data_IF_965972271843
#
_entry.id   IF_965972271843
#
_cell.length_a   1.000
_cell.length_b   1.000
_cell.length_c   1.000
_cell.angle_alpha   90.00
_cell.angle_beta   90.00
_cell.angle_gamma   90.00
#
_symmetry.space_group_name_H-M   'P 1'
#
loop_
_entity.id
_entity.type
_entity.pdbx_description
1 polymer ?
#
# COMPACT_ATOMS: atom_id res chain seq x y z
N UNK A 1 -8.83 -32.46 15.07
CA UNK A 1 -9.56 -31.69 14.58
C UNK A 1 -8.78 -30.53 14.83
N UNK A 2 -7.99 -30.23 16.26
CA UNK A 2 -7.04 -28.85 16.29
C UNK A 2 -6.05 -28.36 16.10
N UNK A 3 -5.59 -28.89 15.00
CA UNK A 3 -4.30 -28.81 14.34
C UNK A 3 -4.88 -27.92 13.17
N UNK A 4 -5.63 -28.68 12.69
CA UNK A 4 -6.15 -28.02 11.46
C UNK A 4 -6.79 -26.62 11.29
N UNK A 5 -7.69 -26.24 12.33
CA UNK A 5 -7.97 -25.01 12.67
C UNK A 5 -7.01 -23.95 12.98
N UNK A 6 -6.23 -24.57 13.94
CA UNK A 6 -5.27 -23.47 14.04
C UNK A 6 -4.46 -23.29 12.61
N UNK A 7 -3.76 -23.70 11.47
CA UNK A 7 -3.20 -23.76 10.63
C UNK A 7 -4.27 -22.94 9.77
N UNK A 8 -5.92 -23.11 9.27
CA UNK A 8 -6.37 -21.91 8.66
C UNK A 8 -6.69 -20.86 9.55
N UNK A 9 -6.34 -20.91 11.04
CA UNK A 9 -6.51 -19.34 11.20
C UNK A 9 -5.35 -18.62 11.02
N UNK A 10 -4.18 -18.98 10.77
CA UNK A 10 -3.00 -18.41 10.61
C UNK A 10 -3.01 -18.25 9.29
N UNK A 11 -3.28 -18.96 8.37
CA UNK A 11 -3.65 -18.27 7.05
C UNK A 11 -4.73 -17.62 6.56
N UNK A 12 -5.74 -17.36 7.35
CA UNK A 12 -6.74 -16.34 6.91
C UNK A 12 -5.73 -14.80 7.44
N UNK A 13 -5.02 -14.98 8.78
CA UNK A 13 -4.66 -13.99 9.08
C UNK A 13 -3.19 -13.44 8.38
N UNK A 14 -2.90 -14.00 7.61
CA UNK A 14 -1.66 -14.47 6.58
C UNK A 14 -2.60 -13.90 5.48
N UNK A 15 -3.65 -13.92 4.67
CA UNK A 15 -4.45 -13.18 4.06
C UNK A 15 -4.56 -11.58 4.26
N UNK A 16 -5.35 -11.60 5.46
CA UNK A 16 -5.51 -10.35 6.00
C UNK A 16 -4.45 -8.79 5.70
N UNK A 17 -3.13 -9.50 6.40
CA UNK A 17 -2.55 -8.81 6.10
C UNK A 17 -1.85 -8.28 5.08
N UNK A 18 -2.21 -9.56 3.79
CA UNK A 18 -1.32 -9.46 2.79
C UNK A 18 -2.45 -7.77 1.93
N UNK A 19 -3.80 -8.35 2.35
CA UNK A 19 -4.94 -7.80 1.57
C UNK A 19 -4.46 -6.13 1.95
N UNK A 20 -4.28 -5.89 3.36
CA UNK A 20 -3.54 -4.59 3.76
C UNK A 20 -2.53 -4.20 2.94
N UNK A 21 -1.73 -4.34 3.22
CA UNK A 21 -0.24 -4.77 2.16
C UNK A 21 -0.44 -4.01 1.04
N UNK A 22 -1.59 -4.67 0.15
CA UNK A 22 -1.96 -4.17 -1.38
C UNK A 22 -2.77 -2.87 -1.30
N UNK A 23 -3.60 -2.82 -0.35
CA UNK A 23 -4.41 -1.92 -0.33
C UNK A 23 -3.04 -0.36 0.07
N UNK A 24 -2.24 -0.27 0.95
CA UNK A 24 -1.03 0.33 1.45
C UNK A 24 -0.12 0.90 0.16
N UNK A 25 0.20 -0.57 -0.64
CA UNK A 25 1.04 -0.19 -1.44
C UNK A 25 0.29 0.56 -3.05
N UNK A 26 -0.91 0.40 -3.04
CA UNK A 26 -2.15 1.07 -3.93
C UNK A 26 -2.06 2.76 -3.82
N UNK A 27 -2.27 3.19 -2.89
CA UNK A 27 -2.36 4.13 -2.05
C UNK A 27 -1.18 5.09 -1.75
N UNK A 28 0.01 4.52 -1.49
CA UNK A 28 1.30 5.07 -0.79
C UNK A 28 2.66 4.24 -1.59
N UNK A 29 2.42 3.43 -2.50
CA UNK A 29 3.44 2.67 -3.28
C UNK A 29 4.39 3.62 -4.12
N UNK A 30 5.49 3.22 -4.07
CA UNK A 30 5.99 4.08 -5.28
C UNK A 30 5.58 3.55 -6.38
N UNK A 31 5.34 4.32 -7.72
CA UNK A 31 4.74 3.97 -9.17
C UNK A 31 5.93 4.21 -10.09
N UNK A 32 6.14 2.98 -10.82
CA UNK A 32 7.17 2.82 -11.91
C UNK A 32 6.52 2.74 -13.21
N UNK A 33 6.63 3.24 -14.23
CA UNK A 33 6.04 3.03 -15.20
C UNK A 33 6.99 3.96 -16.84
N UNK A 34 6.75 3.50 -17.95
CA UNK A 34 7.15 3.70 -19.13
C UNK A 34 6.28 5.00 -19.70
N UNK A 35 6.79 6.32 -19.66
CA UNK A 35 6.13 7.31 -20.61
C UNK A 35 6.18 7.27 -22.21
N UNK A 36 5.35 7.79 -22.50
CA UNK A 36 5.02 7.62 -23.74
C UNK A 36 6.19 8.15 -24.68
N UNK A 37 7.47 8.64 -24.01
CA UNK A 37 9.06 8.59 -24.32
C UNK A 37 9.36 7.56 -24.60
N UNK A 38 9.07 6.19 -23.93
CA UNK A 38 10.32 5.10 -23.43
C UNK A 38 10.71 5.55 -22.64
N UNK A 39 10.61 6.74 -21.89
CA UNK A 39 11.98 6.86 -20.33
C UNK A 39 11.23 6.34 -19.73
N UNK A 40 12.01 6.02 -18.45
CA UNK A 40 11.29 5.53 -17.17
C UNK A 40 10.92 6.24 -15.94
N UNK A 41 9.48 6.48 -15.67
CA UNK A 41 9.38 7.38 -15.09
C UNK A 41 8.81 6.43 -13.21
N UNK A 42 9.31 7.00 -12.58
CA UNK A 42 9.01 6.96 -10.86
C UNK A 42 8.21 7.88 -10.05
N UNK A 43 6.94 7.83 -9.48
CA UNK A 43 6.34 8.67 -9.33
C UNK A 43 6.28 8.33 -7.67
N UNK A 44 6.97 8.76 -6.41
CA UNK A 44 6.61 8.68 -5.48
C UNK A 44 5.73 9.58 -4.55
N UNK A 45 4.85 8.60 -3.81
CA UNK A 45 4.04 9.61 -2.79
C UNK A 45 4.57 10.92 -2.19
N UNK A 46 4.07 11.91 -2.27
CA UNK A 46 4.18 13.16 -1.13
C UNK A 46 4.16 13.08 -0.13
N UNK A 47 4.48 13.83 0.70
CA UNK A 47 4.04 13.95 2.24
C UNK A 47 4.10 15.37 2.48
N UNK A 48 3.41 15.46 3.79
CA UNK A 48 3.18 16.44 4.24
C UNK A 48 3.63 16.44 5.91
N UNK A 49 4.52 17.71 6.47
CA UNK A 49 4.88 17.68 8.04
C UNK A 49 3.98 17.84 8.31
N UNK A 50 3.88 16.47 9.65
CA UNK A 50 3.19 16.80 10.78
C UNK A 50 3.90 17.63 11.58
N UNK A 51 2.80 18.85 12.64
CA UNK A 51 3.16 19.57 13.50
C UNK A 51 3.63 18.66 15.09
N UNK A 52 3.10 17.03 15.18
CA UNK A 52 3.58 16.76 16.31
C UNK A 52 4.02 15.55 16.55
N UNK A 53 4.56 15.14 14.84
CA UNK A 53 5.03 14.18 14.85
C UNK A 53 6.51 14.27 13.98
N UNK A 54 7.53 13.60 14.40
CA UNK A 54 8.80 13.66 13.47
C UNK A 54 8.81 13.04 12.08
N UNK A 55 8.13 12.24 11.72
CA UNK A 55 7.83 11.62 10.42
C UNK A 55 7.19 12.32 9.50
N UNK A 56 7.03 12.27 8.55
CA UNK A 56 6.00 13.16 7.45
C UNK A 56 4.96 12.20 7.04
N UNK A 57 3.39 12.82 7.31
CA UNK A 57 2.58 11.77 6.92
C UNK A 57 2.39 12.06 5.76
N UNK A 58 2.28 10.46 4.62
CA UNK A 58 2.37 10.47 3.22
C UNK A 58 0.54 10.81 2.65
N UNK A 59 0.54 11.17 1.94
CA UNK A 59 -0.56 11.86 1.12
C UNK A 59 -0.77 10.51 0.34
N UNK A 60 -2.22 10.08 0.23
CA UNK A 60 -2.29 9.02 -0.79
C UNK A 60 -2.77 9.13 -2.42
N UNK A 61 -2.08 8.74 -3.09
CA UNK A 61 -2.72 8.87 -4.14
C UNK A 61 -3.70 8.55 -4.87
N UNK A 62 -4.53 9.78 -5.73
CA UNK A 62 -5.79 9.88 -6.38
C UNK A 62 -6.17 8.23 -6.55
N UNK A 63 -7.25 7.33 -6.39
CA UNK A 63 -7.55 6.32 -6.89
C UNK A 63 -8.92 6.52 -7.58
N UNK A 64 -8.99 6.20 -8.76
CA UNK A 64 -9.92 6.29 -9.61
C UNK A 64 -11.61 5.87 -8.73
N UNK A 65 -11.47 5.51 -7.70
CA UNK A 65 -12.57 4.72 -6.74
C UNK A 65 -13.49 5.77 -5.87
N UNK A 66 -13.12 7.07 -5.94
CA UNK A 66 -13.92 7.97 -5.37
C UNK A 66 -15.22 8.37 -6.13
N UNK A 67 -15.86 7.61 -5.84
CA UNK A 67 -17.37 8.30 -6.76
C UNK A 67 -18.79 8.37 -5.17
#
# INVERSE_FOLDING_TARGET
>A
MGMVKKEFVEYEIGLESVEAGLEWLTRYGVKTFRDFTGEWVEVRCSRQPDFFEVEETPIPHLTMETV
#
